data_IF_198180878819
#
_entry.id   IF_198180878819
#
_cell.length_a   1.000
_cell.length_b   1.000
_cell.length_c   1.000
_cell.angle_alpha   90.00
_cell.angle_beta   90.00
_cell.angle_gamma   90.00
#
_symmetry.space_group_name_H-M   'P 1'
#
loop_
_entity.id
_entity.type
_entity.pdbx_description
1 polymer ?
#
# COMPACT_ATOMS: atom_id res chain seq x y z
N UNK A 1 -7.61 6.04 -0.44
CA UNK A 1 -6.46 6.88 -0.50
C UNK A 1 -5.10 5.58 -0.65
N UNK A 2 -4.71 5.30 -2.11
CA UNK A 2 -3.44 4.73 -2.15
C UNK A 2 -2.28 4.73 -1.27
N UNK A 3 -1.58 3.81 -0.91
CA UNK A 3 -0.30 3.95 -0.07
C UNK A 3 0.91 3.22 -0.87
N UNK A 4 1.78 3.73 -1.09
CA UNK A 4 2.94 2.75 -1.45
C UNK A 4 4.15 2.69 0.13
N UNK A 5 5.00 1.61 0.05
CA UNK A 5 6.08 1.42 0.89
C UNK A 5 7.10 1.44 0.40
N UNK A 6 8.02 2.48 -0.27
CA UNK A 6 9.67 2.38 -0.04
C UNK A 6 10.94 1.88 0.62
N UNK A 7 11.42 0.63 0.69
CA UNK A 7 12.31 0.51 1.23
C UNK A 7 13.38 1.59 1.31
N UNK A 8 13.99 1.71 2.42
CA UNK A 8 14.77 3.08 2.56
C UNK A 8 16.59 2.23 1.98
N UNK A 9 16.59 1.09 2.36
CA UNK A 9 17.97 0.54 2.04
C UNK A 9 17.76 0.40 0.79
N UNK A 10 16.71 -0.32 0.01
CA UNK A 10 17.09 -0.94 -1.29
C UNK A 10 15.94 -0.19 -2.20
N UNK A 11 15.29 0.52 -2.18
CA UNK A 11 14.42 1.21 -3.04
C UNK A 11 13.56 0.55 -3.67
N UNK A 12 13.30 -1.17 -3.13
CA UNK A 12 12.19 -1.82 -3.49
C UNK A 12 11.13 -1.23 -2.94
N UNK A 13 9.95 -1.17 -4.33
CA UNK A 13 8.37 -0.63 -4.07
C UNK A 13 7.89 -1.87 -3.51
N UNK A 14 7.19 -1.73 -2.31
CA UNK A 14 5.34 -1.81 -2.09
C UNK A 14 4.41 -1.91 -2.10
N UNK A 15 3.28 -2.43 -2.86
CA UNK A 15 1.66 -1.65 -2.65
C UNK A 15 1.05 -1.95 -4.08
N UNK A 16 -0.14 -1.38 -4.20
CA UNK A 16 -0.72 -0.38 -3.56
C UNK A 16 -1.54 -0.83 -2.29
N UNK A 17 -1.03 -0.47 -1.22
CA UNK A 17 -1.82 -0.86 0.20
C UNK A 17 -3.10 0.76 -0.24
N UNK A 18 -4.18 -0.06 0.60
CA UNK A 18 -5.68 0.96 0.90
C UNK A 18 -5.69 1.68 2.10
N UNK A 19 -5.45 2.45 2.54
CA UNK A 19 -5.62 3.10 4.02
C UNK A 19 -7.47 2.95 4.15
N UNK A 20 -7.48 2.23 5.72
CA UNK A 20 -8.86 2.02 5.76
C UNK A 20 -8.81 2.82 7.17
N UNK A 21 -7.50 3.05 7.59
CA UNK A 21 -7.58 4.07 9.10
C UNK A 21 -6.68 5.43 8.90
N UNK A 22 -6.90 6.37 9.16
CA UNK A 22 -5.65 7.37 9.52
C UNK A 22 -6.32 8.20 11.07
N UNK A 23 -5.34 8.42 11.75
CA UNK A 23 -5.98 8.78 13.03
C UNK A 23 -4.73 9.75 13.54
N UNK A 24 -4.75 11.04 13.87
CA UNK A 24 -4.05 11.96 14.25
C UNK A 24 -3.79 12.03 15.98
N UNK A 25 -2.50 11.85 15.92
CA UNK A 25 -2.31 11.45 17.68
C UNK A 25 -1.91 12.49 18.21
N UNK A 26 -1.20 13.51 17.65
CA UNK A 26 -0.20 14.54 17.95
C UNK A 26 -0.45 15.45 16.97
N UNK A 27 -0.14 16.92 17.08
CA UNK A 27 0.25 17.28 15.26
C UNK A 27 1.45 17.07 14.74
N UNK A 28 1.92 16.45 15.45
CA UNK A 28 3.30 15.93 14.25
C UNK A 28 3.23 14.53 13.93
N UNK A 29 2.24 13.79 14.95
CA UNK A 29 2.30 12.06 14.92
C UNK A 29 1.04 11.46 14.46
N UNK A 30 1.31 10.51 13.53
CA UNK A 30 -0.36 9.91 13.23
C UNK A 30 -0.06 8.62 13.27
N UNK A 31 -1.40 8.07 13.17
CA UNK A 31 -1.07 6.55 13.32
C UNK A 31 -1.85 5.97 12.23
N UNK A 32 -1.44 4.79 11.40
CA UNK A 32 -2.27 4.37 9.80
C UNK A 32 -2.38 2.80 9.96
N UNK A 33 -3.74 2.58 9.09
CA UNK A 33 -3.93 1.16 8.85
C UNK A 33 -4.28 1.08 7.69
N UNK A 34 -4.11 -0.08 6.88
CA UNK A 34 -4.19 -0.03 5.72
C UNK A 34 -4.28 -1.71 5.13
N UNK A 35 -5.59 -2.41 4.21
CA UNK A 35 -5.58 -3.19 3.66
C UNK A 35 -4.09 -3.50 2.98
N UNK A 36 -3.72 -4.70 2.87
CA UNK A 36 -2.20 -4.67 2.28
C UNK A 36 -2.55 -6.12 1.24
N UNK A 37 -2.06 -5.92 0.18
CA UNK A 37 -1.86 -7.14 -0.60
C UNK A 37 -0.86 -8.23 -0.57
N UNK A 38 -0.03 -7.79 0.49
CA UNK A 38 1.01 -8.61 0.39
C UNK A 38 1.06 -9.59 1.89
N UNK A 39 1.25 -10.99 1.73
CA UNK A 39 1.65 -11.44 3.33
C UNK A 39 3.18 -11.54 3.26
N UNK A 40 4.15 -11.22 4.17
CA UNK A 40 5.19 -11.67 4.65
C UNK A 40 6.01 -10.49 5.73
N UNK A 41 7.08 -10.72 6.07
CA UNK A 41 7.40 -10.03 6.98
C UNK A 41 8.14 -8.47 6.53
N UNK A 42 7.89 -7.38 6.60
CA UNK A 42 8.41 -5.82 6.52
C UNK A 42 9.60 -5.57 7.52
N UNK A 43 10.82 -6.83 7.35
CA UNK A 43 11.80 -6.57 8.86
C UNK A 43 12.63 -5.49 8.73
N UNK A 44 12.91 -4.53 7.28
CA UNK A 44 14.12 -4.09 7.46
C UNK A 44 14.48 -2.91 7.98
N UNK A 45 15.65 -2.65 8.98
CA UNK A 45 16.20 -2.00 10.32
C UNK A 45 15.78 -0.19 9.84
N UNK A 46 16.26 -0.08 8.39
CA UNK A 46 15.91 1.45 8.43
C UNK A 46 14.70 1.87 8.20
N UNK A 47 14.03 0.71 8.35
CA UNK A 47 12.49 1.25 7.92
C UNK A 47 11.87 1.29 6.34
N UNK A 48 11.00 1.93 6.30
CA UNK A 48 10.21 1.97 4.68
C UNK A 48 10.11 3.86 4.87
N UNK A 49 9.70 4.46 3.59
CA UNK A 49 9.07 5.41 3.50
C UNK A 49 7.62 5.17 2.93
N UNK A 50 6.31 5.66 3.64
CA UNK A 50 5.22 6.20 3.38
C UNK A 50 4.84 6.79 2.25
N UNK A 51 4.61 6.53 0.77
CA UNK A 51 4.45 7.70 -0.33
C UNK A 51 2.78 6.97 -0.22
N UNK A 52 2.09 8.35 -0.92
CA UNK A 52 0.97 8.41 -1.22
C UNK A 52 0.95 9.55 -2.20
N UNK A 53 0.77 8.71 -3.65
CA UNK A 53 0.78 9.18 -4.70
C UNK A 53 -0.46 10.22 -5.53
N UNK A 54 -1.50 9.71 -4.97
CA UNK A 54 -2.67 11.00 -5.27
C UNK A 54 -2.63 12.22 -4.76
N UNK A 55 -1.97 12.53 -3.72
CA UNK A 55 -1.10 13.59 -2.80
C UNK A 55 -0.19 13.98 -3.31
N UNK A 56 0.36 13.22 -3.82
CA UNK A 56 1.56 13.74 -4.62
C UNK A 56 2.82 13.78 -3.39
N UNK A 57 2.82 13.17 -2.86
CA UNK A 57 3.55 13.31 -1.12
C UNK A 57 4.12 11.97 -0.71
N UNK A 58 5.37 12.53 0.15
CA UNK A 58 5.60 10.93 0.80
C UNK A 58 5.58 11.51 2.56
N UNK A 59 4.76 10.73 3.39
CA UNK A 59 4.45 11.36 4.60
C UNK A 59 5.13 11.32 5.83
N UNK A 60 6.28 10.14 5.41
CA UNK A 60 7.10 9.82 6.64
C UNK A 60 7.97 8.51 6.26
N UNK A 61 8.80 8.21 7.32
CA UNK A 61 9.21 7.30 8.06
C UNK A 61 8.76 6.41 8.97
N UNK A 62 8.41 4.79 8.72
CA UNK A 62 7.82 4.17 9.68
C UNK A 62 8.39 2.61 9.82
N UNK A 63 7.95 2.41 10.13
CA UNK A 63 8.31 0.78 10.80
C UNK A 63 6.94 -0.42 10.70
N UNK A 64 6.42 -0.78 9.35
CA UNK A 64 5.23 -1.33 9.36
C UNK A 64 5.23 -2.41 9.93
N UNK A 65 4.13 -2.75 10.81
CA UNK A 65 3.48 -4.55 10.89
C UNK A 65 2.57 -4.94 9.99
N UNK A 66 2.86 -6.20 9.75
CA UNK A 66 2.00 -6.56 8.28
C UNK A 66 1.49 -8.05 9.26
N UNK A 67 0.38 -7.95 9.31
CA UNK A 67 -0.59 -9.09 10.14
C UNK A 67 -1.60 -9.62 9.49
N UNK A 68 -2.08 -10.63 8.79
CA UNK A 68 -3.39 -11.25 8.33
C UNK A 68 -3.87 -9.98 7.33
N UNK A 69 -3.00 -9.56 6.26
CA UNK A 69 -3.21 -8.43 5.02
C UNK A 69 -3.31 -7.12 5.54
N UNK A 70 -3.38 -6.59 6.98
CA UNK A 70 -3.75 -5.61 7.44
C UNK A 70 -1.93 -5.27 7.79
N UNK A 71 -1.76 -4.09 7.18
CA UNK A 71 -0.63 -3.29 7.49
C UNK A 71 -1.24 -2.14 8.58
N UNK A 72 -0.48 -1.82 9.42
CA UNK A 72 -0.27 -1.52 10.96
C UNK A 72 0.89 -0.39 10.98
N UNK A 73 0.49 0.66 11.22
CA UNK A 73 2.01 1.64 11.56
C UNK A 73 1.24 2.37 12.93
N UNK A 74 1.66 2.38 13.84
CA UNK A 74 1.42 2.88 15.62
C UNK A 74 1.44 3.82 15.38
N UNK A 75 2.59 4.50 14.99
CA UNK A 75 2.80 5.81 15.19
C UNK A 75 4.15 5.93 13.99
N UNK A 76 4.07 7.08 13.24
CA UNK A 76 4.81 7.65 12.51
C UNK A 76 5.00 9.13 12.75
N UNK A 77 5.61 9.97 12.80
CA UNK A 77 6.37 11.47 12.58
C UNK A 77 5.55 11.59 11.02
N UNK A 78 4.52 12.78 10.65
CA UNK A 78 3.76 13.35 9.97
C UNK A 78 4.39 14.50 9.26
N UNK A 79 5.22 14.16 8.72
CA UNK A 79 6.19 15.62 7.84
C UNK A 79 6.07 15.11 6.49
N UNK A 80 5.08 15.32 5.52
CA UNK A 80 4.44 15.27 4.45
C UNK A 80 5.52 16.59 3.51
N UNK A 81 6.22 15.56 2.41
CA UNK A 81 6.95 16.15 1.77
C UNK A 81 6.76 16.23 0.08
N UNK A 82 6.89 16.79 -0.84
CA UNK A 82 6.73 16.52 -2.12
C UNK A 82 7.25 15.55 -2.97
N UNK A 83 6.82 14.30 -3.53
CA UNK A 83 7.35 13.20 -4.34
C UNK A 83 8.36 14.17 -5.50
N UNK A 84 9.77 14.04 -5.88
CA UNK A 84 10.01 14.81 -7.03
C UNK A 84 9.26 14.14 -8.50
N UNK A 85 8.95 15.18 -9.09
CA UNK A 85 8.15 14.91 -10.51
C UNK A 85 8.94 13.64 -11.30
N UNK A 86 9.99 13.52 -11.51
CA UNK A 86 10.49 12.24 -11.74
C UNK A 86 10.07 10.88 -11.30
N UNK A 87 9.97 10.76 -9.98
CA UNK A 87 9.55 9.90 -9.48
C UNK A 87 8.22 9.79 -9.37
N UNK A 88 7.62 10.35 -9.63
CA UNK A 88 5.85 9.77 -10.12
C UNK A 88 5.78 9.13 -10.09
N UNK A 89 6.09 8.34 -11.88
CA UNK A 89 5.67 7.98 -12.88
C UNK A 89 5.88 6.24 -12.35
N UNK A 90 6.94 6.18 -11.05
CA UNK A 90 6.71 5.14 -10.67
C UNK A 90 5.90 4.75 -9.78
N UNK A 91 5.04 4.77 -9.53
CA UNK A 91 3.40 4.98 -8.71
C UNK A 91 2.62 4.72 -9.18
N UNK A 92 2.23 5.14 -11.18
CA UNK A 92 1.29 5.14 -11.56
C UNK A 92 1.41 3.60 -11.80
N UNK A 93 0.88 2.77 -11.31
CA UNK A 93 0.60 0.95 -11.46
C UNK A 93 -0.93 1.36 -12.44
N UNK A 94 -1.44 0.19 -13.56
CA UNK A 94 -2.26 0.29 -14.39
C UNK A 94 -3.19 -0.70 -13.45
N UNK A 95 -4.49 0.25 -13.23
CA UNK A 95 -5.36 -0.76 -12.30
C UNK A 95 -5.79 -2.05 -12.66
N UNK A 96 -5.49 -3.19 -11.67
CA UNK A 96 -5.92 -4.63 -12.10
C UNK A 96 -6.67 -4.45 -12.70
N UNK A 97 -6.66 -5.36 -14.02
CA UNK A 97 -7.74 -5.86 -14.81
C UNK A 97 -8.30 -6.70 -14.32
N UNK A 98 -9.86 -6.90 -13.74
CA UNK A 98 -10.66 -8.05 -13.22
C UNK A 98 -10.48 -9.04 -14.11
N UNK A 99 -9.43 -10.06 -13.64
CA UNK A 99 -9.99 -10.98 -14.01
C UNK A 99 -11.63 -11.98 -14.22
N UNK A 100 -11.35 -11.71 -15.80
CA UNK A 100 -12.84 -11.79 -15.82
C UNK A 100 -13.17 -13.22 -15.12
N UNK A 101 -14.36 -13.26 -14.76
CA UNK A 101 -14.78 -14.91 -14.21
C UNK A 101 -15.02 -15.73 -15.39
N UNK A 102 -14.05 -16.45 -15.67
CA UNK A 102 -14.11 -17.89 -16.22
C UNK A 102 -15.77 -18.48 -16.08
N UNK A 103 -16.62 -17.92 -16.12
CA UNK A 103 -18.02 -18.48 -16.11
C UNK A 103 -18.09 -19.35 -17.65
N UNK A 104 -17.61 -20.57 -17.31
CA UNK A 104 -17.68 -21.59 -18.86
C UNK A 104 -18.75 -22.47 -18.11
N UNK A 105 -19.85 -22.32 -17.96
CA UNK A 105 -21.52 -22.84 -17.85
C UNK A 105 -21.43 -23.88 -18.86
N UNK A 106 -20.91 -25.30 -18.86
CA UNK A 106 -20.97 -26.29 -19.99
C UNK A 106 -22.28 -27.08 -19.33
N UNK A 107 -23.45 -26.61 -20.21
CA UNK A 107 -24.52 -26.92 -19.98
C UNK A 107 -24.58 -28.17 -20.73
N UNK A 108 -23.85 -29.37 -20.76
CA UNK A 108 -24.70 -30.85 -21.33
C UNK A 108 -25.73 -30.91 -21.11
N UNK A 109 -26.56 -31.62 -22.57
CA UNK A 109 -28.06 -31.86 -22.28
C UNK A 109 -27.90 -32.81 -22.96
N UNK A 110 -28.31 -34.36 -22.02
CA UNK A 110 -28.40 -35.90 -22.67
C UNK A 110 -30.04 -35.98 -22.10
N UNK A 111 -31.08 -36.68 -22.90
CA UNK A 111 -32.30 -36.74 -23.05
C UNK A 111 -32.39 -38.40 -22.51
N UNK A 112 -33.23 -38.20 -21.74
CA UNK A 112 -34.11 -40.11 -22.19
C UNK A 112 -35.73 -39.49 -22.15
#
# INVERSE_FOLDING_TARGET
>A
MQIFLVSIRTAQIYGPGQITLLEQLTEAQVRLQAHWPFIGELDEWEGYALVVPERKQVWGVCKPAVSEQLLSIDSMMFTPKPIPPKELAFFHLPSPRPEAADDSVETDSEAD
#
